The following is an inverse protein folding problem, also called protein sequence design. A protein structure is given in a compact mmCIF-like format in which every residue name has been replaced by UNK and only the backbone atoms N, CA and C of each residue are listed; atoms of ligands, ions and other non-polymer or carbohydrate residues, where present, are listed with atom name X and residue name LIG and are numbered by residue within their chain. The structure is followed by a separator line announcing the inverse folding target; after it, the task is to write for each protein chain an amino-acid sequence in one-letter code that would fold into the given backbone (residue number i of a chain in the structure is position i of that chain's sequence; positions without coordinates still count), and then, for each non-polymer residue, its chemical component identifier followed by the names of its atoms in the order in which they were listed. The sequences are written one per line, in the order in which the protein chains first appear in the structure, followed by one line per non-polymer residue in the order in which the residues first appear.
data_IF_447909826149
#
_entry.id   IF_447909826149
#
_cell.length_a   1.000
_cell.length_b   1.000
_cell.length_c   1.000
_cell.angle_alpha   90.00
_cell.angle_beta   90.00
_cell.angle_gamma   90.00
#
_symmetry.space_group_name_H-M   'P 1'
#
loop_
_entity.id
_entity.type
_entity.pdbx_description
1 polymer ?
#
# COMPACT_ATOMS: atom_id res chain seq x y z
N UNK A 1 -0.28 -30.65 16.11
CA UNK A 1 -1.36 -30.86 15.29
C UNK A 1 -2.92 -30.94 16.95
N UNK A 2 -2.76 -31.57 17.69
CA UNK A 2 -3.85 -31.52 18.23
C UNK A 2 -3.94 -30.40 19.23
N UNK A 3 -3.05 -29.80 19.61
CA UNK A 3 -2.86 -28.77 20.76
C UNK A 3 -3.51 -27.46 19.58
N UNK A 4 -3.42 -26.82 18.39
CA UNK A 4 -4.02 -26.32 17.28
C UNK A 4 -4.88 -26.22 16.95
N UNK A 5 -5.70 -27.80 17.20
CA UNK A 5 -6.50 -27.97 16.60
C UNK A 5 -7.72 -27.77 17.68
N UNK A 6 -7.03 -28.07 19.04
CA UNK A 6 -8.07 -27.52 20.19
C UNK A 6 -7.74 -25.83 20.14
N UNK A 7 -6.95 -25.11 19.98
CA UNK A 7 -6.73 -23.66 19.67
C UNK A 7 -8.21 -23.17 19.18
N UNK A 8 -7.93 -24.01 17.80
CA UNK A 8 -8.75 -23.28 16.64
C UNK A 8 -10.13 -23.53 16.98
N UNK A 9 -10.60 -24.51 17.58
CA UNK A 9 -11.95 -24.86 18.13
C UNK A 9 -12.35 -23.84 18.85
N UNK A 10 -11.63 -23.71 20.00
CA UNK A 10 -11.47 -22.69 21.31
C UNK A 10 -12.19 -21.26 20.64
N UNK A 11 -11.46 -20.99 19.59
CA UNK A 11 -11.58 -19.68 18.72
C UNK A 11 -12.34 -19.44 18.12
N UNK A 12 -12.89 -20.09 17.72
CA UNK A 12 -13.89 -20.29 16.48
C UNK A 12 -13.10 -20.51 14.95
N UNK A 13 -12.04 -20.54 14.98
CA UNK A 13 -11.35 -20.22 13.89
C UNK A 13 -11.17 -22.01 12.86
N UNK A 14 -11.33 -22.93 13.54
CA UNK A 14 -11.64 -24.29 12.02
C UNK A 14 -12.59 -24.25 11.46
N UNK A 15 -12.97 -22.94 11.06
CA UNK A 15 -13.82 -22.60 9.75
C UNK A 15 -15.54 -24.04 10.12
N UNK A 16 -16.26 -24.18 11.06
CA UNK A 16 -16.77 -24.31 10.96
C UNK A 16 -17.26 -24.39 12.72
N UNK A 17 -18.08 -23.59 13.21
CA UNK A 17 -18.44 -23.72 14.62
C UNK A 17 -19.16 -24.80 15.09
N UNK A 18 -18.51 -25.70 16.33
CA UNK A 18 -18.56 -26.71 17.21
C UNK A 18 -19.86 -26.00 18.20
N UNK A 19 -20.43 -26.86 18.25
CA UNK A 19 -21.77 -26.62 19.95
C UNK A 19 -20.92 -27.58 21.28
N UNK A 20 -20.54 -26.64 21.91
CA UNK A 20 -19.12 -27.34 22.87
C UNK A 20 -19.80 -28.29 23.56
N UNK A 21 -21.18 -29.19 23.02
CA UNK A 21 -21.28 -30.70 23.88
C UNK A 21 -20.27 -31.47 22.92
N UNK A 22 -20.17 -31.24 21.65
CA UNK A 22 -19.84 -31.72 20.62
C UNK A 22 -18.14 -32.04 20.63
N UNK A 23 -17.38 -30.82 21.58
CA UNK A 23 -16.20 -30.46 21.91
C UNK A 23 -15.44 -32.07 22.71
N UNK A 24 -15.95 -33.02 23.16
CA UNK A 24 -15.06 -34.14 23.92
C UNK A 24 -14.81 -35.21 22.33
N UNK A 25 -15.33 -35.19 21.43
CA UNK A 25 -15.51 -36.37 20.39
C UNK A 25 -14.83 -35.88 19.16
N UNK A 26 -14.20 -34.61 19.23
CA UNK A 26 -13.94 -33.23 18.13
C UNK A 26 -12.07 -34.61 17.90
N UNK A 27 -11.94 -35.18 16.54
CA UNK A 27 -10.55 -35.04 16.24
C UNK A 27 -10.00 -33.90 16.34
N UNK A 28 -9.28 -33.28 17.19
CA UNK A 28 -8.17 -31.83 17.15
C UNK A 28 -6.98 -32.35 16.40
N UNK A 29 -6.47 -33.25 16.26
CA UNK A 29 -4.98 -33.76 15.78
C UNK A 29 -5.82 -33.44 13.88
N UNK A 30 -6.23 -33.97 13.97
CA UNK A 30 -7.17 -33.80 12.49
C UNK A 30 -7.55 -32.31 12.22
N UNK A 31 -8.20 -31.50 12.69
CA UNK A 31 -8.54 -30.11 12.35
C UNK A 31 -7.07 -29.33 12.81
N UNK A 32 -6.42 -29.93 13.35
CA UNK A 32 -4.65 -28.72 13.07
C UNK A 32 -4.37 -29.17 11.94
N UNK A 33 -4.36 -30.67 11.72
CA UNK A 33 -3.26 -31.04 10.52
C UNK A 33 -4.23 -30.32 9.24
N UNK A 34 -5.77 -30.13 9.13
CA UNK A 34 -6.08 -29.76 8.01
C UNK A 34 -6.06 -28.43 8.04
N UNK A 35 -5.97 -27.99 8.88
CA UNK A 35 -5.59 -26.28 8.83
C UNK A 35 -4.06 -26.05 8.70
N UNK A 36 -3.52 -26.65 9.14
CA UNK A 36 -1.63 -26.60 8.25
C UNK A 36 -1.56 -26.67 6.92
N UNK A 37 -2.55 -27.45 6.56
CA UNK A 37 -2.42 -27.86 4.96
C UNK A 37 -2.76 -27.20 4.10
N UNK A 38 -4.10 -26.60 4.58
CA UNK A 38 -4.65 -25.71 3.59
C UNK A 38 -4.16 -23.81 4.09
N UNK A 39 -3.45 -23.90 5.22
CA UNK A 39 -3.05 -22.44 5.33
C UNK A 39 -1.72 -22.18 5.43
N UNK A 40 -0.54 -23.27 5.13
CA UNK A 40 0.89 -23.69 5.04
C UNK A 40 1.14 -22.81 6.35
N UNK A 41 2.25 -23.96 7.03
CA UNK A 41 3.00 -23.23 7.98
C UNK A 41 3.91 -24.54 8.72
N UNK A 42 4.35 -23.85 9.82
CA UNK A 42 5.47 -24.85 10.10
C UNK A 42 5.14 -24.79 11.98
N UNK A 43 4.57 -26.39 12.95
CA UNK A 43 5.05 -26.21 13.64
C UNK A 43 6.63 -26.14 14.41
N UNK A 44 6.64 -25.51 15.67
CA UNK A 44 7.90 -25.05 16.47
C UNK A 44 7.60 -25.88 17.55
N UNK A 45 8.46 -25.80 18.85
CA UNK A 45 8.33 -26.05 19.89
C UNK A 45 7.86 -24.79 20.62
N UNK A 46 7.65 -23.85 20.04
CA UNK A 46 6.67 -22.65 20.93
C UNK A 46 5.81 -22.30 20.20
N UNK A 47 5.25 -23.04 19.67
CA UNK A 47 3.75 -23.20 19.15
C UNK A 47 3.66 -23.01 17.14
N UNK A 48 2.36 -22.78 17.12
CA UNK A 48 2.39 -22.70 15.11
C UNK A 48 2.71 -21.43 13.96
N UNK A 49 3.97 -21.37 14.01
CA UNK A 49 4.29 -20.31 12.78
C UNK A 49 3.43 -20.31 11.69
N UNK A 50 2.97 -19.42 11.43
CA UNK A 50 2.28 -19.50 9.62
C UNK A 50 2.94 -17.86 9.24
N UNK A 51 3.31 -17.96 7.63
CA UNK A 51 3.86 -16.95 7.15
C UNK A 51 1.96 -16.13 7.41
N UNK A 52 2.57 -14.83 7.84
CA UNK A 52 1.28 -13.93 7.52
C UNK A 52 0.91 -13.85 6.20
N UNK A 53 -0.40 -14.51 5.74
CA UNK A 53 -0.46 -13.81 4.59
C UNK A 53 -0.59 -12.32 4.07
N UNK A 54 0.55 -11.88 3.73
CA UNK A 54 0.90 -10.41 3.43
C UNK A 54 -0.98 -10.25 2.39
N UNK A 55 -1.86 -9.81 2.79
CA UNK A 55 -3.14 -9.39 2.16
C UNK A 55 -3.13 -9.77 0.54
N UNK A 56 -3.87 -10.40 -0.31
CA UNK A 56 -3.86 -10.56 -1.53
C UNK A 56 -3.88 -8.85 -2.45
N UNK A 57 -2.75 -9.04 -3.06
CA UNK A 57 -2.42 -8.17 -3.99
C UNK A 57 -3.61 -7.24 -4.77
N UNK A 58 -5.20 -7.79 -4.34
CA UNK A 58 -6.38 -7.02 -4.39
C UNK A 58 -6.34 -6.07 -3.20
N UNK A 59 -5.94 -6.18 -2.33
CA UNK A 59 -5.72 -5.02 -1.58
C UNK A 59 -5.03 -3.70 -1.58
N UNK A 60 -3.97 -3.62 -2.43
CA UNK A 60 -3.45 -2.95 -3.57
C UNK A 60 -4.07 -2.38 -4.35
N UNK A 61 -4.90 -3.21 -5.23
CA UNK A 61 -5.83 -2.79 -6.43
C UNK A 61 -7.09 -1.59 -5.98
N UNK A 62 -7.67 -1.64 -4.60
CA UNK A 62 -8.84 -0.71 -4.37
C UNK A 62 -8.09 0.63 -3.97
N UNK A 63 -6.34 0.80 -3.51
CA UNK A 63 -5.71 1.77 -2.78
C UNK A 63 -5.74 2.76 -4.17
N UNK A 64 -5.78 3.80 -4.17
CA UNK A 64 -5.46 5.13 -5.33
C UNK A 64 -3.95 4.99 -5.67
N UNK A 65 -4.06 4.75 -6.84
CA UNK A 65 -2.79 4.85 -8.00
C UNK A 65 -1.92 6.19 -7.74
N UNK A 66 -0.46 6.12 -7.69
CA UNK A 66 0.54 7.45 -7.63
C UNK A 66 1.33 5.96 -8.61
N UNK A 67 1.93 6.73 -9.04
CA UNK A 67 2.55 6.03 -10.22
C UNK A 67 3.55 6.48 -11.55
N UNK A 68 4.69 6.73 -11.40
CA UNK A 68 5.33 6.95 -12.65
C UNK A 68 6.09 5.99 -13.76
N UNK A 69 6.07 6.30 -14.80
CA UNK A 69 6.69 5.63 -16.05
C UNK A 69 7.91 5.89 -16.31
N UNK A 70 8.97 6.03 -15.77
CA UNK A 70 10.65 6.03 -16.59
C UNK A 70 10.89 5.62 -17.11
N UNK A 71 11.71 6.16 -18.36
CA UNK A 71 12.54 5.36 -19.54
C UNK A 71 13.68 6.29 -19.04
N UNK A 72 14.53 4.87 -20.20
CA UNK A 72 15.55 5.04 -20.28
C UNK A 72 15.94 4.28 -22.05
N UNK A 73 16.82 5.21 -22.72
CA UNK A 73 16.65 4.81 -24.19
C UNK A 73 15.77 3.73 -24.61
N UNK A 74 16.06 2.18 -24.76
CA UNK A 74 14.29 1.75 -25.35
C UNK A 74 14.05 0.66 -23.95
N UNK A 75 14.38 1.52 -22.72
CA UNK A 75 13.48 0.71 -21.46
C UNK A 75 12.83 1.91 -20.94
N UNK A 76 11.47 1.04 -20.17
CA UNK A 76 10.61 1.31 -19.35
C UNK A 76 10.48 0.87 -17.91
N UNK A 77 10.25 1.52 -17.13
CA UNK A 77 9.56 0.98 -15.60
C UNK A 77 8.78 1.35 -15.33
N UNK A 78 7.87 0.97 -14.83
CA UNK A 78 6.36 1.61 -13.70
C UNK A 78 7.12 1.21 -12.65
N UNK A 79 6.98 2.76 -11.99
CA UNK A 79 7.17 2.75 -10.21
C UNK A 79 6.24 3.16 -9.62
N UNK A 80 5.62 2.52 -8.70
CA UNK A 80 4.46 2.68 -7.70
C UNK A 80 5.44 4.17 -6.82
N UNK A 81 4.39 4.68 -6.30
CA UNK A 81 4.98 5.86 -5.56
C UNK A 81 4.09 5.83 -4.08
N UNK A 82 4.54 6.31 -2.72
CA UNK A 82 5.76 6.37 -2.67
C UNK A 82 7.19 5.08 -2.77
N UNK A 83 7.84 5.18 -3.63
CA UNK A 83 8.70 4.33 -3.75
C UNK A 83 9.89 4.05 -2.64
N UNK A 84 10.05 2.45 -2.51
CA UNK A 84 11.00 2.52 -1.10
C UNK A 84 12.13 2.22 -2.01
N UNK A 85 13.62 2.29 -0.77
CA UNK A 85 14.72 2.29 -1.44
C UNK A 85 15.16 0.80 -2.43
N UNK A 86 14.36 -0.11 -2.20
CA UNK A 86 14.28 -1.50 -2.87
C UNK A 86 13.98 -1.64 -4.21
N UNK A 87 12.61 -0.96 -4.25
CA UNK A 87 12.38 -0.45 -5.39
C UNK A 87 12.95 0.63 -6.61
N UNK A 88 13.23 1.80 -6.00
CA UNK A 88 14.48 2.61 -6.32
C UNK A 88 15.72 2.19 -7.02
N UNK A 89 15.90 0.80 -6.45
CA UNK A 89 17.31 0.30 -6.74
C UNK A 89 16.90 -0.42 -8.10
N UNK A 90 15.73 -1.48 -7.56
CA UNK A 90 15.28 -2.28 -8.72
C UNK A 90 14.86 -1.34 -9.86
N UNK A 91 14.33 -0.57 -10.23
CA UNK A 91 14.13 0.52 -10.83
C UNK A 91 15.24 0.94 -12.04
N UNK A 92 16.80 1.25 -11.12
CA UNK A 92 18.10 1.61 -11.33
C UNK A 92 18.45 0.45 -12.24
N UNK A 93 18.60 -0.84 -11.96
CA UNK A 93 18.95 -2.09 -12.35
C UNK A 93 18.27 -2.69 -13.61
N UNK A 94 16.85 -2.42 -13.98
CA UNK A 94 15.78 -2.48 -14.59
C UNK A 94 16.38 -1.39 -16.17
N UNK A 95 16.51 -0.16 -15.53
CA UNK A 95 16.59 1.03 -16.83
C UNK A 95 18.28 1.20 -17.07
N UNK A 96 19.24 0.72 -16.22
CA UNK A 96 20.52 0.29 -16.34
C UNK A 96 21.40 1.55 -16.04
N UNK A 97 20.53 2.30 -15.01
CA UNK A 97 21.49 3.67 -15.11
C UNK A 97 21.86 3.89 -13.25
N UNK A 98 22.56 4.55 -13.18
CA UNK A 98 23.27 4.54 -11.73
C UNK A 98 22.87 5.66 -11.16
N UNK A 99 21.66 6.49 -11.61
CA UNK A 99 20.68 7.75 -11.09
C UNK A 99 19.80 7.62 -12.17
N UNK A 100 18.15 7.20 -10.96
CA UNK A 100 17.59 7.75 -12.03
C UNK A 100 16.95 9.25 -12.51
N UNK A 101 17.57 9.99 -11.48
CA UNK A 101 16.94 11.33 -12.12
C UNK A 101 17.59 11.46 -13.75
N UNK A 102 18.24 11.26 -14.14
CA UNK A 102 18.73 10.62 -15.70
C UNK A 102 17.70 10.34 -16.21
N UNK A 103 16.41 9.35 -15.84
CA UNK A 103 15.29 8.41 -17.00
C UNK A 103 14.70 9.94 -17.08
N UNK A 104 14.04 9.49 -18.51
CA UNK A 104 12.89 10.69 -18.91
C UNK A 104 11.71 10.34 -18.07
N UNK A 105 10.80 11.17 -17.42
CA UNK A 105 9.31 10.51 -17.29
C UNK A 105 8.37 10.39 -18.22
N UNK A 106 8.17 9.49 -18.60
CA UNK A 106 7.10 9.33 -19.93
C UNK A 106 5.66 9.73 -19.66
N UNK A 107 5.01 9.04 -18.22
CA UNK A 107 3.52 9.21 -18.30
C UNK A 107 3.51 9.37 -16.28
N UNK A 108 2.69 10.07 -16.05
CA UNK A 108 2.04 10.10 -14.34
C UNK A 108 0.78 9.90 -14.64
N UNK A 109 0.48 8.79 -13.73
CA UNK A 109 -0.85 8.00 -13.25
C UNK A 109 -1.43 8.48 -11.50
N UNK A 110 -2.08 9.44 -11.37
CA UNK A 110 -2.42 10.04 -10.22
C UNK A 110 -4.10 9.38 -10.10
N UNK A 111 -4.54 8.89 -8.89
CA UNK A 111 -5.94 8.37 -9.18
C UNK A 111 -6.60 9.01 -8.24
N UNK A 112 -6.45 10.27 -8.00
CA UNK A 112 -6.63 11.03 -6.69
C UNK A 112 -7.57 11.91 -7.33
N UNK A 113 -9.25 11.90 -6.66
CA UNK A 113 -10.30 13.48 -7.50
C UNK A 113 -9.41 14.44 -7.56
N UNK A 114 -8.04 15.27 -6.87
CA UNK A 114 -7.64 16.25 -7.15
C UNK A 114 -6.51 16.31 -8.29
N UNK A 115 -6.25 15.31 -8.55
CA UNK A 115 -5.28 14.92 -9.69
C UNK A 115 -4.80 15.82 -10.71
N UNK A 116 -6.30 15.85 -11.15
CA UNK A 116 -6.29 16.98 -12.17
C UNK A 116 -5.99 18.44 -12.17
N UNK A 117 -5.43 18.70 -10.61
CA UNK A 117 -5.20 20.18 -10.46
C UNK A 117 -3.43 20.23 -10.27
N UNK A 118 -3.05 18.91 -10.33
CA UNK A 118 -1.70 19.08 -10.39
C UNK A 118 -1.37 19.55 -11.67
N UNK A 119 0.04 20.17 -11.50
CA UNK A 119 0.91 21.03 -12.69
C UNK A 119 2.00 19.63 -13.11
N UNK A 120 0.97 18.86 -14.45
CA UNK A 120 1.63 17.56 -15.21
C UNK A 120 3.35 18.27 -15.65
N UNK A 121 3.75 19.34 -15.58
CA UNK A 121 4.76 19.90 -16.26
C UNK A 121 5.88 19.96 -15.21
N UNK A 122 7.36 19.76 -15.80
CA UNK A 122 8.22 19.47 -15.04
C UNK A 122 8.33 18.63 -13.62
N UNK A 123 7.92 17.80 -13.78
CA UNK A 123 7.73 16.71 -12.70
C UNK A 123 9.26 16.19 -12.23
N UNK A 124 9.82 15.89 -10.73
CA UNK A 124 10.93 15.23 -10.59
C UNK A 124 10.81 14.00 -9.92
N UNK A 125 11.26 12.72 -10.13
CA UNK A 125 10.85 11.46 -9.28
C UNK A 125 10.55 12.10 -8.08
N UNK A 126 11.92 12.78 -7.33
CA UNK A 126 12.35 13.31 -5.84
C UNK A 126 10.55 14.29 -5.34
N UNK A 127 10.27 15.25 -6.23
CA UNK A 127 9.01 15.99 -5.99
C UNK A 127 7.58 15.16 -6.10
N UNK A 128 8.04 13.99 -6.76
CA UNK A 128 6.36 13.08 -6.51
C UNK A 128 6.43 11.73 -5.82
N UNK A 129 7.48 11.49 -4.65
CA UNK A 129 8.24 10.79 -4.21
C UNK A 129 7.50 10.88 -2.69
N UNK A 130 7.74 12.69 -2.74
CA UNK A 130 7.57 13.32 -1.40
C UNK A 130 6.31 13.76 -1.81
N UNK A 131 5.44 14.06 -2.34
CA UNK A 131 3.99 14.43 -2.73
C UNK A 131 3.40 13.05 -2.13
N UNK A 132 3.87 11.80 -2.67
CA UNK A 132 2.87 10.94 -2.94
C UNK A 132 3.18 10.09 -1.07
N UNK A 133 4.10 10.16 -0.63
CA UNK A 133 4.50 9.76 0.68
C UNK A 133 3.69 10.59 1.30
N UNK A 134 3.16 12.31 1.16
CA UNK A 134 2.41 13.33 2.09
C UNK A 134 0.63 12.63 2.01
N UNK A 135 0.66 12.18 0.33
CA UNK A 135 -1.28 11.91 0.82
C UNK A 135 -0.85 10.58 1.17
N UNK A 136 -0.08 9.80 0.68
CA UNK A 136 -0.33 8.68 1.48
C UNK A 136 -0.79 8.30 2.79
N UNK A 137 -0.03 9.54 3.49
CA UNK A 137 -0.54 9.99 4.92
C UNK A 137 -1.68 10.55 5.63
N UNK A 138 -2.25 10.86 4.53
CA UNK A 138 -3.46 11.72 4.66
C UNK A 138 -4.34 11.09 4.92
N UNK A 139 -5.43 11.68 5.90
CA UNK A 139 -6.67 11.18 6.01
C UNK A 139 -7.82 11.69 5.53
N UNK A 140 -8.90 10.84 5.03
CA UNK A 140 -10.30 11.19 3.96
C UNK A 140 -10.15 12.83 3.72
N UNK A 141 -10.29 13.26 5.43
CA UNK A 141 -10.49 14.62 5.49
C UNK A 141 -9.67 15.43 5.19
N UNK A 142 -8.17 15.17 5.25
CA UNK A 142 -7.55 16.15 4.41
C UNK A 142 -6.89 16.29 3.07
N UNK A 143 -6.68 15.19 2.74
CA UNK A 143 -7.41 14.84 1.20
C UNK A 143 -8.26 15.84 0.30
N UNK A 144 -9.49 15.98 1.17
CA UNK A 144 -10.27 17.17 0.58
C UNK A 144 -10.29 17.71 0.85
N UNK A 145 -9.63 18.27 2.20
CA UNK A 145 -8.72 19.97 2.13
C UNK A 145 -7.84 19.94 1.27
N UNK A 146 -7.04 19.19 1.18
CA UNK A 146 -5.66 19.22 0.24
C UNK A 146 -6.20 19.58 -1.41
N UNK A 147 -7.23 19.14 -1.64
CA UNK A 147 -7.92 19.49 -3.47
C UNK A 147 -8.47 20.82 -2.39
N UNK A 148 -9.52 21.02 -2.04
CA UNK A 148 -9.43 22.21 -2.27
C UNK A 148 -8.88 23.32 -2.02
N UNK A 149 -7.00 23.06 -1.33
CA UNK A 149 -6.25 23.96 -1.36
C UNK A 149 -5.36 24.17 -2.71
N UNK A 150 -5.31 23.14 -3.07
CA UNK A 150 -4.77 23.45 -4.46
C UNK A 150 -5.62 24.00 -6.20
N UNK A 151 -7.25 23.85 -5.60
CA UNK A 151 -8.04 25.18 -6.32
C UNK A 151 -7.71 26.32 -6.20
N UNK A 152 -7.52 26.77 -5.18
CA UNK A 152 -6.71 28.55 -4.52
C UNK A 152 -5.67 28.62 -5.05
N UNK A 153 -4.58 27.82 -4.44
CA UNK A 153 -3.23 28.19 -4.45
C UNK A 153 -2.75 28.03 -5.73
N UNK A 154 -3.01 27.10 -7.00
CA UNK A 154 -2.77 26.42 -8.24
C UNK A 154 -1.23 26.43 -8.12
N UNK A 155 -0.53 25.64 -7.46
CA UNK A 155 0.50 25.28 -7.53
C UNK A 155 1.20 24.90 -9.00
N UNK A 156 2.09 25.75 -9.42
CA UNK A 156 2.98 25.62 -10.45
C UNK A 156 4.05 24.40 -10.56
N UNK A 157 4.39 23.80 -9.60
CA UNK A 157 4.84 22.76 -9.70
C UNK A 157 4.45 21.39 -8.68
N UNK A 158 5.10 20.05 -8.81
CA UNK A 158 5.06 19.03 -7.95
C UNK A 158 5.43 19.48 -5.90
N UNK A 159 6.31 20.59 -6.23
CA UNK A 159 7.57 20.74 -5.18
C UNK A 159 6.56 21.63 -3.84
N UNK A 160 5.93 22.61 -5.43
CA UNK A 160 5.02 23.33 -4.64
C UNK A 160 3.77 22.81 -3.87
N UNK A 161 2.68 21.81 -4.71
CA UNK A 161 2.21 21.18 -4.38
C UNK A 161 2.58 20.08 -2.75
N UNK A 162 3.58 19.54 -2.94
CA UNK A 162 4.48 19.09 -2.36
C UNK A 162 4.48 19.69 -0.75
N UNK A 163 4.84 20.76 -1.35
CA UNK A 163 4.92 21.72 0.29
C UNK A 163 3.19 21.64 1.26
N UNK A 164 2.00 22.29 -0.18
CA UNK A 164 0.84 22.38 0.35
C UNK A 164 0.46 21.20 1.62
N UNK A 165 0.80 20.24 0.96
CA UNK A 165 0.38 18.70 1.55
C UNK A 165 1.60 18.47 2.77
N UNK A 166 2.79 19.01 2.90
CA UNK A 166 3.27 18.92 4.39
C UNK A 166 2.51 19.98 5.48
N UNK A 167 2.18 21.25 4.63
CA UNK A 167 1.73 22.31 5.59
C UNK A 167 -0.22 21.83 5.26
N UNK A 168 -0.44 20.50 5.26
CA UNK A 168 -1.79 20.99 4.92
C UNK A 168 -2.43 21.01 6.50
N UNK A 169 -2.07 20.94 7.68
CA UNK A 169 -2.88 21.25 8.73
C UNK A 169 -2.70 22.37 9.58
N UNK A 170 -2.47 23.07 8.51
CA UNK A 170 -2.59 24.81 8.64
C UNK A 170 -3.98 25.13 7.93
N UNK A 171 -4.08 24.24 7.41
CA UNK A 171 -5.42 24.58 6.59
C UNK A 171 -6.64 23.96 7.25
N UNK A 172 -7.94 24.40 7.03
CA UNK A 172 -9.35 24.39 7.69
C UNK A 172 -10.58 25.06 6.60
N UNK A 173 -10.76 23.33 6.20
CA UNK A 173 -12.11 23.35 5.32
C UNK A 173 -13.23 24.12 6.15
N UNK A 174 -13.78 24.77 5.75
CA UNK A 174 -14.75 25.93 6.71
C UNK A 174 -15.88 25.80 5.55
N UNK A 175 -17.31 24.89 5.91
CA UNK A 175 -18.41 24.98 5.40
C UNK A 175 -18.48 23.55 3.96
N UNK A 176 -17.85 22.54 4.32
CA UNK A 176 -17.84 21.74 2.98
C UNK A 176 -18.92 20.72 3.55
N UNK A 177 -20.15 20.38 3.12
CA UNK A 177 -21.12 19.45 3.29
C UNK A 177 -20.69 18.68 2.39
#
# INVERSE_FOLDING_TARGET
DKELGGWLVEHGKAGVDFPREVWPYLDYAGIGAGYCSDHGGAYTPSGYVKRRETAPEQAEEDRPRFALTLSSSARSVRLNLPASDAELARAKGALRLDDLDTAAIQGIEVDYPWARLLPMELVTLEDANTLAECVQAMTEQEQRTFGAVLEVEEPRSFREAGTIAMDINDYELVGGS
#
